data_IF_382651272906
#
_entry.id   IF_382651272906
#
_cell.length_a   1.000
_cell.length_b   1.000
_cell.length_c   1.000
_cell.angle_alpha   90.00
_cell.angle_beta   90.00
_cell.angle_gamma   90.00
#
_symmetry.space_group_name_H-M   'P 1'
#
loop_
_entity.id
_entity.type
_entity.pdbx_description
1 polymer ?
#
# COMPACT_ATOMS: atom_id res chain seq x y z
N UNK A 1 7.25 0.95 -11.66
CA UNK A 1 8.27 0.90 -10.22
C UNK A 1 9.42 -0.22 -11.00
N UNK A 2 10.42 -0.78 -10.14
CA UNK A 2 11.21 -1.73 -10.16
C UNK A 2 11.35 -2.86 -8.78
N UNK A 3 11.95 -4.16 -9.28
CA UNK A 3 11.86 -5.26 -8.40
C UNK A 3 12.32 -4.55 -6.88
N UNK A 4 12.99 -3.94 -6.87
CA UNK A 4 13.78 -3.40 -5.76
C UNK A 4 12.93 -1.95 -5.18
N UNK A 5 12.06 -1.60 -6.39
CA UNK A 5 11.39 -0.61 -5.35
C UNK A 5 9.90 -1.37 -4.76
N UNK A 6 9.54 -2.15 -5.26
CA UNK A 6 8.35 -2.88 -4.98
C UNK A 6 9.13 -3.51 -3.62
N UNK A 7 9.97 -4.17 -3.29
CA UNK A 7 10.36 -4.82 -2.05
C UNK A 7 10.67 -3.76 -0.86
N UNK A 8 11.30 -2.62 -0.98
CA UNK A 8 11.46 -1.55 -0.66
C UNK A 8 9.42 -0.85 0.06
N UNK A 9 9.05 -0.41 -0.52
CA UNK A 9 7.66 -0.76 -0.42
C UNK A 9 6.61 -1.56 0.41
N UNK A 10 7.14 -2.85 0.21
CA UNK A 10 6.86 -3.92 1.08
C UNK A 10 7.01 -4.15 2.21
N UNK A 11 8.59 -3.45 2.78
CA UNK A 11 9.24 -3.20 3.88
C UNK A 11 8.37 -2.26 4.89
N UNK A 12 8.48 -1.08 3.85
CA UNK A 12 7.90 0.14 4.51
C UNK A 12 6.17 -0.05 5.40
N UNK A 13 5.51 -0.75 4.21
CA UNK A 13 4.15 -1.19 4.48
C UNK A 13 4.06 -2.23 6.17
N UNK A 14 5.26 -3.16 5.46
CA UNK A 14 4.99 -4.58 6.94
C UNK A 14 5.32 -3.62 8.16
N UNK A 15 6.01 -2.71 8.02
CA UNK A 15 6.66 -2.02 9.69
C UNK A 15 5.49 -1.17 10.00
N UNK A 16 4.97 -0.43 9.10
CA UNK A 16 3.49 0.44 9.63
C UNK A 16 2.21 -1.00 10.12
N UNK A 17 2.09 -1.73 9.50
CA UNK A 17 1.29 -2.85 9.53
C UNK A 17 1.50 -3.60 10.99
N UNK A 18 2.90 -3.78 11.11
CA UNK A 18 3.25 -5.23 12.12
C UNK A 18 4.17 -4.65 13.28
N UNK A 19 4.89 -3.39 12.81
CA UNK A 19 5.40 -2.72 14.23
C UNK A 19 5.19 -1.63 14.60
N UNK A 20 4.54 -0.57 13.99
CA UNK A 20 4.00 0.73 14.12
C UNK A 20 2.18 0.31 14.90
N UNK A 21 2.24 -0.26 15.71
CA UNK A 21 1.05 -0.51 15.96
C UNK A 21 0.34 0.53 17.39
N UNK A 22 -0.68 1.05 17.27
CA UNK A 22 -1.46 1.04 18.81
C UNK A 22 -1.37 0.43 19.52
N UNK A 23 -0.77 0.71 20.88
CA UNK A 23 -0.65 -0.02 21.95
C UNK A 23 -2.34 -0.26 22.88
N UNK A 24 -3.30 0.33 21.84
CA UNK A 24 -5.02 0.47 22.72
C UNK A 24 -5.74 -0.91 21.41
N UNK A 25 -6.38 -1.36 21.97
CA UNK A 25 -7.23 -2.26 21.44
C UNK A 25 -9.08 -1.91 21.76
N UNK A 26 -9.95 -1.96 21.16
CA UNK A 26 -10.02 -1.46 19.89
C UNK A 26 -9.44 -0.17 19.20
N UNK A 27 -9.02 -0.63 18.24
CA UNK A 27 -8.57 0.82 17.24
C UNK A 27 -9.93 2.11 17.03
N UNK A 28 -9.10 3.22 17.32
CA UNK A 28 -9.97 4.30 16.46
C UNK A 28 -10.48 4.16 14.99
N UNK A 29 -11.88 4.34 14.76
CA UNK A 29 -12.08 4.16 13.21
C UNK A 29 -11.03 4.53 12.06
N UNK A 30 -10.30 5.67 12.10
CA UNK A 30 -9.76 6.58 11.25
C UNK A 30 -8.01 5.98 11.21
N UNK A 31 -8.13 5.15 12.50
CA UNK A 31 -6.15 4.03 12.44
C UNK A 31 -6.75 2.60 11.58
N UNK A 32 -7.90 2.17 11.82
CA UNK A 32 -8.72 1.15 10.96
C UNK A 32 -8.69 1.98 9.50
N UNK A 33 -9.03 2.78 8.83
CA UNK A 33 -9.68 3.12 7.81
C UNK A 33 -7.61 3.52 7.19
N UNK A 34 -6.77 3.81 7.94
CA UNK A 34 -5.40 4.66 7.46
C UNK A 34 -4.50 2.96 7.11
N UNK A 35 -5.02 1.80 8.09
CA UNK A 35 -4.73 0.49 7.83
C UNK A 35 -5.22 -0.05 6.91
N UNK A 36 -6.42 -0.14 6.34
CA UNK A 36 -7.06 -0.41 5.39
C UNK A 36 -6.49 0.07 4.05
N UNK A 37 -6.31 1.55 3.85
CA UNK A 37 -5.16 1.88 2.75
C UNK A 37 -3.90 1.09 2.42
N UNK A 38 -3.36 0.64 3.74
CA UNK A 38 -1.69 0.45 3.61
C UNK A 38 -2.05 -0.97 3.15
N UNK A 39 -3.09 -2.07 3.40
CA UNK A 39 -3.30 -3.27 3.55
C UNK A 39 -3.97 -3.57 1.54
N UNK A 40 -4.59 -2.34 1.46
CA UNK A 40 -4.70 -2.07 -0.24
C UNK A 40 -3.70 -2.13 -1.18
N UNK A 41 -2.73 -1.18 -0.88
CA UNK A 41 -1.36 -0.64 -1.25
C UNK A 41 -0.67 -2.01 -1.26
N UNK A 42 -0.46 -2.82 -0.03
CA UNK A 42 -0.03 -4.40 -0.58
C UNK A 42 -0.32 -5.00 -1.38
N UNK A 43 -1.84 -5.08 -2.10
CA UNK A 43 -2.38 -6.03 -2.90
C UNK A 43 -1.76 -5.58 -4.14
N UNK A 44 -1.75 -3.98 -4.59
CA UNK A 44 -1.39 -3.62 -5.68
C UNK A 44 0.20 -3.99 -5.65
N UNK A 45 0.97 -3.32 -4.80
CA UNK A 45 1.98 -4.17 -4.85
C UNK A 45 2.27 -5.63 -5.46
N UNK A 46 1.56 -6.49 -4.91
CA UNK A 46 1.26 -8.15 -5.20
C UNK A 46 1.49 -7.90 -6.90
N UNK A 47 -0.01 -7.27 -7.28
CA UNK A 47 -0.15 -7.28 -8.80
C UNK A 47 0.56 -6.85 -9.93
N UNK A 48 1.26 -5.75 -9.42
CA UNK A 48 2.19 -5.09 -10.20
C UNK A 48 3.87 -6.32 -10.39
N UNK A 49 3.91 -7.13 -9.13
CA UNK A 49 5.00 -7.87 -9.01
C UNK A 49 4.37 -8.98 -10.04
N UNK A 50 3.60 -9.51 -9.74
CA UNK A 50 2.81 -10.52 -10.89
C UNK A 50 2.45 -10.23 -12.36
N UNK A 51 2.72 -9.39 -12.40
CA UNK A 51 2.27 -8.76 -13.68
C UNK A 51 3.54 -8.65 -14.96
N UNK A 52 4.25 -8.11 -13.88
CA UNK A 52 5.79 -8.28 -14.17
C UNK A 52 6.17 -9.49 -14.80
N UNK A 53 6.13 -10.93 -13.66
CA UNK A 53 6.67 -11.87 -14.02
C UNK A 53 6.27 -12.32 -14.96
N UNK A 54 4.74 -11.86 -15.38
CA UNK A 54 3.84 -12.66 -16.77
C UNK A 54 3.86 -11.66 -17.96
N UNK A 55 4.84 -10.47 -17.78
CA UNK A 55 5.14 -9.59 -18.74
C UNK A 55 3.82 -8.80 -19.44
N UNK A 56 2.38 -8.83 -18.47
CA UNK A 56 1.30 -7.98 -18.89
C UNK A 56 1.45 -6.70 -18.36
N UNK A 57 1.45 -6.08 -19.31
CA UNK A 57 2.39 -4.18 -18.91
C UNK A 57 0.86 -3.68 -18.73
N UNK A 58 -0.03 -3.53 -19.34
CA UNK A 58 -0.92 -2.80 -19.23
C UNK A 58 -2.05 -3.46 -17.51
N UNK A 59 -1.73 -4.21 -16.98
CA UNK A 59 -1.89 -4.78 -15.59
C UNK A 59 -0.91 -3.98 -14.77
N UNK A 60 0.41 -4.27 -15.24
CA UNK A 60 0.97 -3.45 -14.36
C UNK A 60 0.82 -1.65 -14.35
N UNK A 61 1.03 -1.79 -15.52
CA UNK A 61 0.57 0.11 -15.52
C UNK A 61 -0.63 1.05 -14.67
N UNK A 62 -2.02 -0.14 -14.99
CA UNK A 62 -3.05 -0.11 -13.84
C UNK A 62 -2.89 0.12 -12.43
N UNK A 63 -1.99 -1.32 -12.25
CA UNK A 63 -2.05 -1.66 -10.51
C UNK A 63 -1.07 -0.46 -9.77
N UNK A 64 0.35 -0.15 -10.89
CA UNK A 64 1.07 1.33 -10.65
C UNK A 64 0.58 2.15 -10.09
N UNK A 65 -0.44 2.49 -11.12
CA UNK A 65 -1.81 3.52 -10.95
C UNK A 65 -2.82 3.72 -9.16
N UNK A 66 -2.98 2.42 -9.67
CA UNK A 66 -4.15 2.31 -8.09
C UNK A 66 -3.18 2.29 -7.07
N UNK A 67 -1.87 1.67 -7.07
CA UNK A 67 -0.72 1.43 -5.92
C UNK A 67 -0.62 2.77 -5.59
N UNK A 68 -0.32 4.03 -6.32
CA UNK A 68 -0.17 5.65 -6.32
C UNK A 68 -1.38 6.26 -5.87
N UNK A 69 -2.52 5.94 -6.19
CA UNK A 69 -3.67 6.32 -5.33
C UNK A 69 -3.87 6.25 -4.07
N UNK A 70 -3.95 4.81 -3.76
CA UNK A 70 -4.06 4.34 -2.31
C UNK A 70 -2.87 5.27 -1.59
N UNK A 71 -1.74 5.11 -2.18
CA UNK A 71 -1.05 5.98 -1.00
C UNK A 71 -1.00 7.40 -0.93
N UNK A 72 -1.20 8.13 -2.03
CA UNK A 72 -1.41 9.75 -1.70
C UNK A 72 -2.53 9.65 -0.75
N UNK A 73 -3.98 8.78 -1.17
CA UNK A 73 -4.83 8.95 0.06
C UNK A 73 -4.09 8.90 1.50
N UNK A 74 -3.29 8.10 1.81
CA UNK A 74 -2.90 7.79 2.93
C UNK A 74 -1.69 8.36 3.34
N UNK A 75 -0.85 9.18 2.75
CA UNK A 75 -0.12 10.40 2.87
C UNK A 75 -1.19 11.80 3.03
N UNK A 76 -1.85 11.99 2.17
CA UNK A 76 -2.40 13.37 2.49
C UNK A 76 -3.51 13.20 3.45
N UNK A 77 -3.90 11.76 4.40
CA UNK A 77 -4.38 11.73 5.45
C UNK A 77 -4.97 12.86 6.05
N UNK A 78 -4.59 13.76 6.57
CA UNK A 78 -5.03 15.17 7.24
C UNK A 78 -5.18 16.19 6.29
N UNK A 79 -4.94 16.11 4.97
CA UNK A 79 -5.63 17.57 4.05
C UNK A 79 -7.18 16.54 3.32
N UNK A 80 -7.50 15.69 3.23
CA UNK A 80 -8.80 14.89 3.09
C UNK A 80 -9.57 15.06 3.66
N UNK A 81 -9.67 15.47 4.80
CA UNK A 81 -10.44 15.62 6.40
C UNK A 81 -10.94 17.09 6.63
#
# INVERSE_FOLDING_TARGET
MTRKEIDKEFKKINYELRVNKPASAPYPPDIVKRRENLLFAQVHLSNILGAKIKKYKWDEEFETEMYNEVMEIYYNWDKNE
#
